data_IF_706067459284
#
_entry.id   IF_706067459284
#
_cell.length_a   1.000
_cell.length_b   1.000
_cell.length_c   1.000
_cell.angle_alpha   90.00
_cell.angle_beta   90.00
_cell.angle_gamma   90.00
#
_symmetry.space_group_name_H-M   'P 1'
#
loop_
_entity.id
_entity.type
_entity.pdbx_description
1 polymer ?
#
# COMPACT_ATOMS: atom_id res chain seq x y z
N UNK A 1 -52.16 -7.02 -5.98
CA UNK A 1 -51.37 -5.60 -5.54
C UNK A 1 -49.42 -6.26 -5.52
N UNK A 2 -49.11 -5.64 -7.05
CA UNK A 2 -47.40 -6.55 -6.86
C UNK A 2 -46.99 -5.31 -5.66
N UNK A 3 -47.32 -5.86 -4.28
CA UNK A 3 -46.26 -5.04 -3.84
C UNK A 3 -44.37 -4.90 -3.93
N UNK A 4 -44.03 -3.91 -4.59
CA UNK A 4 -42.84 -3.87 -4.62
C UNK A 4 -41.80 -3.74 -3.34
N UNK A 5 -41.43 -4.36 -3.14
CA UNK A 5 -40.60 -5.09 -1.67
C UNK A 5 -39.17 -4.23 -1.92
N UNK A 6 -38.91 -3.90 -3.11
CA UNK A 6 -37.79 -3.57 -3.27
C UNK A 6 -37.99 -1.60 -2.48
N UNK A 7 -39.40 -0.84 -2.85
CA UNK A 7 -39.29 0.19 -2.50
C UNK A 7 -39.64 0.00 -0.68
N UNK A 8 -40.28 -0.71 -0.33
CA UNK A 8 -40.39 -0.93 0.84
C UNK A 8 -39.28 -1.01 1.93
N UNK A 9 -38.37 -1.79 1.75
CA UNK A 9 -37.04 -1.98 1.83
C UNK A 9 -36.10 -0.38 1.63
N UNK A 10 -35.90 0.31 0.54
CA UNK A 10 -35.80 1.12 0.56
C UNK A 10 -36.21 2.02 1.57
N UNK A 11 -37.76 2.35 1.70
CA UNK A 11 -37.87 3.46 2.85
C UNK A 11 -37.97 3.09 4.21
N UNK A 12 -38.08 1.63 4.07
CA UNK A 12 -37.58 1.26 6.02
C UNK A 12 -35.88 1.60 6.49
N UNK A 13 -35.05 1.69 5.41
CA UNK A 13 -33.67 2.20 5.73
C UNK A 13 -33.66 3.30 5.92
N UNK A 14 -34.36 4.29 4.87
CA UNK A 14 -34.43 5.45 4.61
C UNK A 14 -34.75 6.36 5.91
N UNK A 15 -35.80 5.73 6.66
CA UNK A 15 -36.29 6.14 7.80
C UNK A 15 -35.18 5.60 9.27
N UNK A 16 -34.49 4.63 9.18
CA UNK A 16 -33.56 4.17 10.19
C UNK A 16 -32.55 4.14 10.16
N UNK A 17 -32.08 4.78 9.25
CA UNK A 17 -30.41 5.26 8.37
C UNK A 17 -29.71 3.74 7.71
N UNK A 18 -29.97 2.78 8.79
CA UNK A 18 -29.22 1.58 8.52
C UNK A 18 -30.40 0.28 8.84
N UNK A 19 -30.08 -0.71 8.60
CA UNK A 19 -31.06 -2.14 8.27
C UNK A 19 -29.90 -3.45 8.94
N UNK A 20 -30.34 -4.51 9.26
CA UNK A 20 -30.08 -5.86 9.33
C UNK A 20 -31.11 -6.67 8.27
N UNK A 21 -30.62 -7.76 8.21
CA UNK A 21 -31.68 -8.76 6.90
C UNK A 21 -32.88 -9.01 8.44
N UNK A 22 -32.48 -9.36 9.52
CA UNK A 22 -33.33 -9.46 10.97
C UNK A 22 -34.95 -8.60 10.74
N UNK A 23 -34.05 -7.28 10.62
CA UNK A 23 -35.01 -6.25 10.85
C UNK A 23 -35.74 -6.05 9.94
N UNK A 24 -35.21 -6.06 8.42
CA UNK A 24 -35.95 -6.50 7.06
C UNK A 24 -36.77 -7.45 7.15
N UNK A 25 -36.72 -8.91 7.71
CA UNK A 25 -37.66 -9.74 7.72
C UNK A 25 -38.83 -9.80 8.57
N UNK A 26 -38.56 -8.79 9.66
CA UNK A 26 -39.86 -8.67 10.57
C UNK A 26 -40.24 -7.62 10.14
N UNK A 27 -39.70 -6.96 9.31
CA UNK A 27 -41.02 -5.45 9.24
C UNK A 27 -41.88 -5.82 7.76
N UNK A 28 -41.55 -6.93 7.16
CA UNK A 28 -41.87 -6.88 5.72
C UNK A 28 -42.68 -8.39 5.92
N UNK A 29 -42.24 -9.76 6.89
CA UNK A 29 -42.81 -10.69 7.24
C UNK A 29 -42.50 -11.35 5.80
N UNK A 30 -41.65 -11.60 5.26
CA UNK A 30 -41.01 -12.12 4.25
C UNK A 30 -39.56 -13.36 4.66
N UNK A 31 -39.69 -13.87 3.42
CA UNK A 31 -38.40 -15.48 4.33
C UNK A 31 -37.15 -14.74 4.04
N UNK A 32 -36.31 -15.40 4.29
CA UNK A 32 -34.69 -14.52 4.54
C UNK A 32 -34.23 -14.69 3.21
N UNK A 33 -34.64 -15.27 2.12
CA UNK A 33 -34.55 -16.42 1.23
C UNK A 33 -35.00 -14.96 0.18
N UNK A 34 -35.58 -14.34 0.13
CA UNK A 34 -36.31 -13.21 -0.47
C UNK A 34 -36.16 -11.53 -0.47
N UNK A 35 -35.89 -11.65 1.30
CA UNK A 35 -35.12 -10.44 1.26
C UNK A 35 -33.54 -10.35 0.73
N UNK A 36 -32.86 -11.45 0.63
CA UNK A 36 -31.26 -11.76 0.19
C UNK A 36 -31.63 -11.50 -1.41
N UNK A 37 -32.98 -12.04 -1.97
CA UNK A 37 -32.51 -11.94 -3.30
C UNK A 37 -32.94 -10.27 -4.23
N UNK A 38 -33.89 -9.41 -3.18
CA UNK A 38 -34.41 -8.37 -2.99
C UNK A 38 -32.83 -7.34 -2.98
N UNK A 39 -32.19 -7.13 -1.64
CA UNK A 39 -31.31 -6.88 -1.10
C UNK A 39 -29.89 -6.85 -2.49
N UNK A 40 -29.99 -8.35 -3.08
CA UNK A 40 -28.88 -8.38 -4.25
C UNK A 40 -28.72 -7.73 -4.98
N UNK A 41 -30.49 -7.21 -5.50
CA UNK A 41 -30.83 -7.11 -6.35
C UNK A 41 -30.92 -5.52 -6.46
N UNK A 42 -30.82 -4.66 -5.23
CA UNK A 42 -30.71 -3.57 -5.34
C UNK A 42 -29.34 -2.67 -4.89
N UNK A 43 -28.82 -3.90 -3.99
CA UNK A 43 -27.28 -3.32 -4.38
C UNK A 43 -26.58 -3.12 -5.90
N UNK A 44 -26.82 -4.40 -6.77
CA UNK A 44 -26.32 -4.48 -7.94
C UNK A 44 -26.76 -3.35 -8.63
N UNK A 45 -28.01 -2.92 -8.28
CA UNK A 45 -28.44 -1.26 -8.95
C UNK A 45 -27.61 -0.30 -8.27
N UNK A 46 -26.94 -0.81 -7.66
CA UNK A 46 -26.09 0.41 -7.12
C UNK A 46 -27.09 1.81 -5.57
N UNK A 47 -27.98 1.33 -5.61
CA UNK A 47 -28.86 1.71 -4.82
C UNK A 47 -29.03 1.31 -3.31
N UNK A 48 -28.44 0.01 -2.51
CA UNK A 48 -27.76 0.30 -1.40
C UNK A 48 -26.71 -0.46 -1.32
N UNK A 49 -25.82 -0.23 -0.03
CA UNK A 49 -24.55 -0.79 0.22
C UNK A 49 -24.53 -1.67 1.57
N UNK A 50 -23.69 -2.95 1.27
CA UNK A 50 -23.58 -3.44 2.53
C UNK A 50 -22.43 -3.18 3.16
N UNK A 51 -22.72 -3.28 4.57
CA UNK A 51 -21.51 -2.50 5.76
C UNK A 51 -21.30 -4.09 6.62
N UNK A 52 -20.54 -4.19 7.01
CA UNK A 52 -20.00 -5.60 8.13
C UNK A 52 -19.47 -6.37 7.28
N UNK A 53 -18.90 -7.86 8.17
CA UNK A 53 -18.94 -8.69 7.70
C UNK A 53 -19.87 -10.26 8.68
N UNK A 54 -20.28 -11.17 7.98
CA UNK A 54 -21.28 -12.05 8.47
C UNK A 54 -20.23 -12.05 10.32
N UNK A 55 -21.47 -12.56 11.04
CA UNK A 55 -22.86 -12.33 11.05
C UNK A 55 -23.37 -11.34 11.12
N UNK A 56 -22.94 -10.03 11.53
CA UNK A 56 -23.25 -8.48 11.97
C UNK A 56 -23.26 -7.88 10.63
N UNK A 57 -24.24 -7.67 9.67
CA UNK A 57 -24.07 -6.76 8.34
C UNK A 57 -25.71 -6.07 8.62
N UNK A 58 -25.20 -4.82 8.28
CA UNK A 58 -26.08 -3.37 7.81
C UNK A 58 -26.07 -3.32 5.96
N UNK A 59 -27.10 -2.84 6.05
CA UNK A 59 -27.37 -2.39 5.16
C UNK A 59 -27.99 -0.66 5.08
N UNK A 60 -27.35 0.03 4.12
CA UNK A 60 -27.45 1.70 4.23
C UNK A 60 -28.17 1.79 2.65
N UNK A 61 -28.31 2.89 2.48
CA UNK A 61 -28.74 4.00 1.15
C UNK A 61 -27.30 4.15 0.29
N UNK A 62 -27.33 3.75 -0.73
CA UNK A 62 -26.02 4.44 -1.34
C UNK A 62 -26.79 5.97 -1.81
N UNK A 63 -26.03 7.48 -1.09
CA UNK A 63 -26.01 8.02 -1.61
C UNK A 63 -25.89 8.55 -3.54
N UNK A 64 -26.16 8.36 -4.19
CA UNK A 64 -26.00 8.76 -5.63
C UNK A 64 -24.20 9.86 -5.40
N UNK A 65 -23.33 9.01 -6.05
CA UNK A 65 -22.42 10.03 -6.18
C UNK A 65 -22.67 10.80 -7.56
N UNK A 66 -22.44 11.92 -7.85
CA UNK A 66 -23.29 12.67 -8.43
C UNK A 66 -21.94 12.77 -9.77
N UNK A 67 -21.99 11.62 -10.85
CA UNK A 67 -21.58 10.61 -11.72
C UNK A 67 -21.65 12.13 -13.18
N UNK A 68 -22.37 13.56 -12.92
CA UNK A 68 -22.62 14.24 -14.47
C UNK A 68 -21.36 14.84 -14.27
N UNK A 69 -20.31 14.84 -14.16
CA UNK A 69 -18.84 15.65 -13.93
C UNK A 69 -17.92 15.16 -15.14
N UNK A 70 -18.37 13.84 -15.50
CA UNK A 70 -16.79 13.14 -16.21
C UNK A 70 -17.15 12.87 -17.24
N UNK A 71 -18.54 14.07 -18.11
CA UNK A 71 -18.53 13.62 -19.78
C UNK A 71 -17.37 15.10 -19.87
N UNK A 72 -16.63 15.88 -19.52
CA UNK A 72 -15.87 16.93 -20.08
C UNK A 72 -14.66 17.05 -19.81
N UNK A 73 -14.12 15.45 -19.03
CA UNK A 73 -12.48 15.79 -18.91
C UNK A 73 -11.76 15.14 -20.28
N UNK A 74 -10.43 15.09 -20.50
CA UNK A 74 -10.09 14.75 -21.49
C UNK A 74 -9.45 13.33 -21.46
N UNK A 75 -9.71 12.43 -22.21
CA UNK A 75 -9.23 10.91 -22.15
C UNK A 75 -8.28 10.48 -21.83
N UNK A 76 -7.04 11.35 -21.80
CA UNK A 76 -5.71 11.14 -21.43
C UNK A 76 -5.60 11.14 -20.41
N UNK A 77 -6.31 12.35 -19.56
CA UNK A 77 -6.16 12.54 -18.27
C UNK A 77 -7.00 11.51 -17.36
N UNK A 78 -8.32 10.90 -17.73
CA UNK A 78 -9.19 10.20 -17.57
C UNK A 78 -8.03 8.36 -17.16
N UNK A 79 -7.69 7.95 -18.55
CA UNK A 79 -6.65 7.00 -18.59
C UNK A 79 -5.55 7.29 -17.27
N UNK A 80 -4.87 7.95 -16.80
CA UNK A 80 -3.75 8.75 -16.20
C UNK A 80 -4.58 8.37 -14.69
N UNK A 81 -5.91 8.66 -14.26
CA UNK A 81 -6.12 8.75 -13.40
C UNK A 81 -6.68 7.52 -12.79
N UNK A 82 -7.42 7.05 -13.51
CA UNK A 82 -7.38 5.55 -13.64
C UNK A 82 -6.96 4.20 -13.54
N UNK A 83 -5.34 4.78 -14.13
CA UNK A 83 -4.37 3.79 -13.79
C UNK A 83 -3.77 4.26 -12.34
N UNK A 84 -3.49 4.85 -11.97
CA UNK A 84 -2.82 5.44 -10.81
C UNK A 84 -3.30 6.38 -9.79
N UNK A 85 -4.55 6.51 -9.48
CA UNK A 85 -5.80 6.94 -8.02
C UNK A 85 -5.98 5.19 -7.22
N UNK A 86 -5.99 5.55 -6.35
CA UNK A 86 -6.25 4.34 -5.23
C UNK A 86 -6.49 5.00 -4.25
N UNK A 87 -7.52 4.47 -3.28
CA UNK A 87 -7.76 5.21 -2.12
C UNK A 87 -8.88 4.21 -0.86
N UNK A 88 -8.28 3.79 -0.36
CA UNK A 88 -9.34 3.41 0.71
C UNK A 88 -10.05 3.80 1.96
N UNK A 89 -11.53 4.57 1.82
CA UNK A 89 -12.12 5.40 2.21
C UNK A 89 -12.10 4.80 4.02
N UNK A 90 -12.50 6.07 5.07
CA UNK A 90 -12.63 5.43 6.45
C UNK A 90 -13.36 4.58 6.76
N UNK A 91 -14.53 3.87 6.06
CA UNK A 91 -15.12 3.03 6.17
C UNK A 91 -14.91 1.41 5.21
N UNK A 92 -13.42 1.60 5.06
CA UNK A 92 -12.74 0.39 4.65
C UNK A 92 -12.86 0.41 3.04
N UNK A 93 -13.68 0.75 2.27
CA UNK A 93 -13.95 0.90 0.71
C UNK A 93 -12.75 0.95 0.34
N UNK A 94 -12.30 0.47 -0.81
CA UNK A 94 -11.31 0.40 -1.73
C UNK A 94 -12.23 1.20 -2.83
N UNK A 95 -11.58 2.49 -3.36
CA UNK A 95 -12.01 3.31 -4.38
C UNK A 95 -10.60 3.08 -5.43
N UNK A 96 -10.70 2.40 -6.49
CA UNK A 96 -9.80 3.13 -7.47
C UNK A 96 -10.19 4.11 -8.72
N UNK A 97 -9.19 4.36 -9.65
CA UNK A 97 -9.53 5.55 -10.98
C UNK A 97 -10.19 6.65 -10.12
N UNK A 98 -11.04 6.63 -11.42
CA UNK A 98 -11.96 8.37 -11.33
C UNK A 98 -13.01 8.11 -10.49
N UNK A 99 -13.17 6.86 -9.69
CA UNK A 99 -14.01 7.06 -8.35
C UNK A 99 -13.68 7.29 -7.45
N UNK A 100 -12.36 6.67 -7.15
CA UNK A 100 -11.40 6.84 -6.25
C UNK A 100 -11.26 8.62 -5.79
N UNK A 101 -11.07 9.11 -6.99
CA UNK A 101 -10.49 10.60 -6.97
C UNK A 101 -11.84 11.55 -7.32
N UNK A 102 -13.06 11.25 -8.08
CA UNK A 102 -14.20 12.35 -7.72
C UNK A 102 -14.28 12.09 -6.10
N UNK A 103 -14.24 10.95 -5.31
CA UNK A 103 -14.70 10.43 -3.69
C UNK A 103 -13.40 11.44 -3.12
N UNK A 104 -11.98 11.76 -3.23
CA UNK A 104 -11.23 12.70 -2.64
C UNK A 104 -11.69 14.06 -2.88
N UNK A 105 -11.72 15.09 -4.26
CA UNK A 105 -12.33 15.89 -4.41
C UNK A 105 -13.41 16.57 -3.68
N UNK A 106 -14.35 15.64 -3.74
CA UNK A 106 -15.64 15.80 -3.26
C UNK A 106 -15.51 16.29 -1.73
N UNK A 107 -14.97 14.95 -1.11
CA UNK A 107 -13.93 14.70 0.80
C UNK A 107 -13.17 16.11 0.66
N UNK A 108 -12.82 16.96 -0.01
CA UNK A 108 -11.89 18.02 -0.21
C UNK A 108 -12.34 19.43 -0.59
N UNK A 109 -13.46 19.35 -0.71
CA UNK A 109 -14.70 20.24 -1.36
C UNK A 109 -13.77 21.12 -2.68
N UNK A 110 -12.92 20.29 -3.37
CA UNK A 110 -12.25 20.36 -4.82
C UNK A 110 -12.84 20.38 -5.94
N UNK A 111 -12.93 21.26 -7.04
CA UNK A 111 -13.73 21.49 -8.22
C UNK A 111 -12.52 19.87 -9.12
N UNK A 112 -13.31 19.14 -9.50
CA UNK A 112 -12.63 17.86 -10.33
C UNK A 112 -11.75 18.18 -11.57
N UNK A 113 -12.35 18.99 -11.86
CA UNK A 113 -11.95 19.00 -13.67
C UNK A 113 -10.46 19.74 -13.38
N UNK A 114 -10.32 20.73 -12.24
CA UNK A 114 -9.01 21.52 -12.16
C UNK A 114 -7.87 20.78 -11.33
N UNK A 115 -8.60 20.11 -10.36
CA UNK A 115 -8.05 19.31 -9.49
C UNK A 115 -7.25 17.83 -10.31
N UNK A 116 -7.82 17.03 -11.34
CA UNK A 116 -7.31 16.03 -12.52
C UNK A 116 -6.28 16.75 -13.11
N UNK A 117 -6.23 17.78 -13.93
CA UNK A 117 -5.65 18.73 -14.47
C UNK A 117 -3.87 18.51 -13.69
N UNK A 118 -4.23 18.96 -12.55
CA UNK A 118 -3.07 19.34 -11.35
C UNK A 118 -2.55 18.02 -11.06
N UNK A 119 -3.43 17.27 -10.64
CA UNK A 119 -2.92 15.17 -10.14
C UNK A 119 -1.78 14.99 -11.11
N UNK A 120 -2.34 14.98 -12.80
CA UNK A 120 -1.50 14.87 -13.54
C UNK A 120 -0.29 15.52 -13.86
N UNK A 121 -0.20 16.51 -13.74
CA UNK A 121 0.85 17.45 -14.02
C UNK A 121 1.99 16.77 -12.66
N UNK A 122 1.20 16.72 -11.77
CA UNK A 122 2.03 16.26 -10.59
C UNK A 122 2.82 15.29 -10.53
N UNK A 123 2.05 14.13 -10.81
CA UNK A 123 2.44 12.81 -11.30
C UNK A 123 3.38 12.91 -12.52
N UNK A 124 3.38 13.68 -13.50
CA UNK A 124 4.56 13.90 -14.60
C UNK A 124 5.99 14.32 -13.66
N UNK A 125 5.50 15.51 -12.66
CA UNK A 125 6.52 15.88 -12.16
C UNK A 125 7.61 14.61 -11.28
N UNK A 126 6.64 13.36 -10.84
CA UNK A 126 7.75 12.76 -9.88
C UNK A 126 7.86 11.94 -10.94
N UNK A 127 6.60 11.63 -12.14
CA UNK A 127 7.47 10.59 -13.06
C UNK A 127 8.53 10.40 -14.00
N UNK A 128 9.20 11.81 -13.91
CA UNK A 128 10.92 11.84 -14.53
C UNK A 128 11.67 11.65 -13.97
N UNK A 129 11.39 11.03 -12.40
CA UNK A 129 12.22 10.38 -11.69
C UNK A 129 12.55 8.79 -11.91
N UNK A 130 11.36 8.40 -12.72
CA UNK A 130 11.18 6.66 -12.81
C UNK A 130 11.90 6.43 -14.53
N UNK A 131 12.69 6.12 -14.32
CA UNK A 131 13.69 5.44 -15.38
C UNK A 131 12.94 3.76 -15.60
N UNK A 132 12.49 3.30 -16.31
CA UNK A 132 12.47 2.01 -16.78
C UNK A 132 11.65 1.53 -15.76
N UNK A 133 10.89 2.26 -14.83
CA UNK A 133 9.78 1.70 -13.43
C UNK A 133 10.78 1.87 -12.57
N UNK A 134 11.67 2.90 -11.98
CA UNK A 134 12.49 2.59 -11.12
C UNK A 134 12.69 4.02 -10.78
N UNK A 135 13.10 4.39 -9.17
CA UNK A 135 13.59 5.45 -8.68
C UNK A 135 15.04 5.07 -8.56
N UNK A 136 15.80 5.84 -8.48
CA UNK A 136 17.27 5.68 -7.90
C UNK A 136 17.11 6.35 -6.42
N UNK A 137 17.40 5.87 -5.81
CA UNK A 137 17.45 5.89 -4.19
C UNK A 137 18.55 6.23 -3.51
N UNK A 138 19.70 6.20 -4.34
CA UNK A 138 21.73 5.95 -4.09
C UNK A 138 21.82 7.62 -3.34
N UNK A 139 21.48 8.73 -4.17
CA UNK A 139 21.60 9.85 -4.70
C UNK A 139 21.12 10.64 -2.97
N UNK A 140 19.88 10.16 -2.10
CA UNK A 140 19.75 10.80 -1.12
C UNK A 140 20.49 9.88 -0.35
N UNK A 141 21.19 8.47 -0.38
CA UNK A 141 21.96 7.86 0.89
C UNK A 141 23.41 8.97 1.12
N UNK A 142 24.03 9.14 -0.40
CA UNK A 142 25.05 10.26 -0.21
C UNK A 142 24.83 11.10 0.60
N UNK A 143 23.62 12.01 0.14
CA UNK A 143 23.70 13.02 1.32
C UNK A 143 23.26 12.70 2.69
N UNK A 144 23.09 11.31 2.86
CA UNK A 144 22.91 11.29 4.40
C UNK A 144 23.85 10.72 5.01
N UNK A 145 24.64 9.91 4.60
CA UNK A 145 25.91 9.24 5.03
C UNK A 145 27.17 8.96 4.60
N UNK A 146 27.92 9.32 5.30
CA UNK A 146 29.20 9.48 5.32
C UNK A 146 29.86 8.02 4.44
N UNK A 147 29.22 6.86 4.90
CA UNK A 147 29.77 5.75 4.16
C UNK A 147 28.71 5.29 3.48
N UNK A 148 28.47 4.55 2.46
CA UNK A 148 27.41 3.74 1.90
C UNK A 148 27.95 2.26 1.46
N UNK A 149 27.39 1.40 2.25
CA UNK A 149 27.75 0.13 1.54
C UNK A 149 26.81 -0.64 0.54
N UNK A 150 25.78 0.33 0.21
CA UNK A 150 24.82 -0.19 -0.77
C UNK A 150 25.13 0.31 -1.94
N UNK A 151 25.49 -0.96 -3.23
CA UNK A 151 25.91 -0.37 -4.70
C UNK A 151 25.62 0.23 -5.34
N UNK A 152 23.70 -0.29 -5.11
CA UNK A 152 23.01 0.46 -5.24
C UNK A 152 21.70 0.18 -4.90
N UNK A 153 20.38 1.72 -4.88
CA UNK A 153 19.28 1.69 -4.55
C UNK A 153 18.25 2.34 -5.00
N UNK A 154 16.48 1.33 -5.12
CA UNK A 154 15.83 1.96 -6.34
C UNK A 154 14.70 1.80 -5.12
N UNK A 155 13.63 2.34 -5.65
CA UNK A 155 12.36 2.52 -5.19
C UNK A 155 11.74 2.54 -6.76
N UNK A 156 10.28 0.96 -6.00
CA UNK A 156 9.06 1.24 -7.54
C UNK A 156 8.47 2.67 -7.47
N UNK A 157 7.89 3.06 -6.01
CA UNK A 157 7.41 4.67 -6.23
C UNK A 157 7.74 5.47 -4.76
N UNK A 158 7.54 6.70 -5.03
CA UNK A 158 7.55 7.55 -4.22
C UNK A 158 6.31 6.95 -3.07
N UNK A 159 6.30 7.13 -2.02
CA UNK A 159 5.56 7.14 -0.69
C UNK A 159 4.09 7.95 -0.88
N UNK A 160 4.62 9.10 -0.99
CA UNK A 160 3.55 10.31 -1.22
C UNK A 160 4.37 11.72 -2.55
N UNK A 161 3.22 12.05 -2.78
CA UNK A 161 3.70 13.25 -3.57
C UNK A 161 3.18 14.38 -3.05
N UNK A 162 3.17 15.67 -3.50
CA UNK A 162 2.96 16.67 -2.86
C UNK A 162 1.00 17.16 -2.90
N UNK A 163 0.73 17.67 -2.19
CA UNK A 163 -0.70 18.19 -2.39
C UNK A 163 -1.92 17.26 -2.75
N UNK A 164 -1.39 15.77 -3.26
CA UNK A 164 -2.09 14.34 -3.45
C UNK A 164 -2.06 13.40 -2.37
N UNK A 165 -1.05 13.50 -1.36
CA UNK A 165 -0.96 12.18 -0.06
C UNK A 165 -0.29 11.37 -0.45
N UNK A 166 -0.53 10.05 -0.12
CA UNK A 166 0.21 8.93 -0.70
C UNK A 166 -0.13 8.78 -2.16
N UNK A 167 0.99 8.03 -2.99
CA UNK A 167 0.42 7.30 -4.28
C UNK A 167 0.11 6.35 -3.88
N UNK A 168 -0.48 5.67 -5.14
CA UNK A 168 -1.58 3.71 -5.48
C UNK A 168 -0.82 2.87 -4.64
N UNK A 169 1.02 2.60 -4.81
CA UNK A 169 1.65 2.26 -4.67
C UNK A 169 1.32 2.53 -2.33
N UNK A 170 1.91 3.63 -2.57
CA UNK A 170 1.87 4.07 -1.07
C UNK A 170 0.87 3.60 -0.30
N UNK A 171 -0.11 3.73 -0.80
CA UNK A 171 -1.48 3.85 0.03
C UNK A 171 -1.82 2.35 0.12
N UNK A 172 -1.65 1.27 -0.87
CA UNK A 172 -2.10 0.22 -0.90
C UNK A 172 -0.76 -0.62 -0.04
N UNK A 173 0.50 -0.22 0.11
CA UNK A 173 1.67 -0.19 0.90
C UNK A 173 1.02 -0.11 2.50
N UNK A 174 0.38 1.10 2.99
CA UNK A 174 -0.15 1.32 4.54
C UNK A 174 -0.76 0.44 4.48
N UNK A 175 -2.21 -0.12 3.71
CA UNK A 175 -3.16 -0.52 4.47
C UNK A 175 -3.23 -2.18 4.45
N UNK A 176 -2.01 -2.50 3.32
CA UNK A 176 -1.44 -4.03 3.32
C UNK A 176 -0.59 -4.11 4.74
N UNK A 177 0.11 -3.12 5.23
CA UNK A 177 1.02 -3.48 6.72
C UNK A 177 -0.40 -3.09 8.05
N UNK A 178 -0.99 -1.88 7.79
CA UNK A 178 -2.17 -1.64 9.04
C UNK A 178 -3.53 -2.40 9.32
N UNK A 179 -4.01 -3.24 7.78
CA UNK A 179 -5.10 -3.90 8.13
C UNK A 179 -4.84 -5.50 7.84
N UNK A 180 -3.46 -5.91 7.97
CA UNK A 180 -3.11 -7.45 8.03
C UNK A 180 -4.18 -7.81 6.55
N UNK A 181 -4.43 -7.37 5.56
CA UNK A 181 -5.40 -8.13 4.89
C UNK A 181 -4.33 -8.47 3.90
N UNK A 182 -4.65 -10.01 4.22
CA UNK A 182 -3.75 -11.26 2.83
C UNK A 182 -3.99 -10.69 1.33
N UNK A 183 -5.08 -10.11 0.98
CA UNK A 183 -5.88 -10.00 -0.43
C UNK A 183 -4.80 -9.08 -0.52
N UNK A 184 -4.85 -8.15 -0.10
CA UNK A 184 -4.35 -6.66 -0.31
C UNK A 184 -2.79 -6.50 -0.41
N UNK A 185 -2.32 -7.70 0.56
CA UNK A 185 -0.93 -7.85 0.11
C UNK A 185 -0.25 -8.55 -0.72
N UNK A 186 -1.34 -9.71 -1.22
CA UNK A 186 -0.99 -10.38 -2.45
C UNK A 186 -1.46 -9.57 -3.89
N UNK A 187 -2.45 -8.52 -4.13
CA UNK A 187 -2.55 -7.49 -4.94
C UNK A 187 -1.24 -6.90 -5.04
N UNK A 188 -0.53 -6.50 -3.80
CA UNK A 188 0.38 -5.57 -4.05
C UNK A 188 1.82 -6.29 -4.60
N UNK A 189 1.60 -7.90 -3.93
CA UNK A 189 2.56 -8.69 -4.29
C UNK A 189 2.74 -9.02 -6.24
N UNK A 190 1.83 -9.09 -6.87
CA UNK A 190 1.48 -9.21 -7.99
C UNK A 190 1.91 -7.59 -8.86
N UNK A 191 1.10 -6.82 -8.02
CA UNK A 191 2.01 -5.83 -8.88
C UNK A 191 3.24 -5.16 -9.20
N UNK A 192 3.80 -5.78 -7.89
CA UNK A 192 5.06 -5.36 -7.78
C UNK A 192 6.63 -6.72 -8.26
N UNK A 193 6.00 -7.74 -8.75
CA UNK A 193 6.65 -8.71 -8.89
C UNK A 193 7.40 -8.66 -10.45
N UNK A 194 6.70 -8.06 -11.72
CA UNK A 194 7.28 -8.23 -12.97
C UNK A 194 8.63 -7.17 -12.69
N UNK A 195 8.67 -6.21 -11.52
CA UNK A 195 9.66 -5.32 -11.85
C UNK A 195 10.57 -5.85 -10.75
N UNK A 196 10.58 -6.52 -9.70
CA UNK A 196 11.67 -7.05 -9.28
C UNK A 196 12.56 -8.66 -10.08
N UNK A 197 11.27 -8.87 -10.45
CA UNK A 197 12.02 -9.83 -11.99
C UNK A 197 13.20 -9.15 -12.59
N UNK A 198 12.69 -7.89 -13.07
CA UNK A 198 13.11 -6.86 -14.01
C UNK A 198 14.75 -6.52 -13.15
N UNK A 199 14.40 -6.24 -11.69
CA UNK A 199 16.25 -6.11 -11.09
C UNK A 199 16.97 -7.23 -10.85
N UNK A 200 16.38 -8.52 -10.90
CA UNK A 200 17.15 -10.14 -10.46
C UNK A 200 17.63 -10.29 -11.60
N UNK A 201 17.35 -10.36 -13.00
CA UNK A 201 17.72 -10.77 -14.23
C UNK A 201 18.78 -9.06 -14.32
N UNK A 202 18.23 -8.36 -14.56
CA UNK A 202 19.36 -6.55 -14.52
C UNK A 202 20.42 -6.76 -13.63
N UNK A 203 20.74 -7.33 -12.52
CA UNK A 203 21.53 -7.60 -11.91
C UNK A 203 22.11 -8.90 -11.77
N UNK A 204 21.73 -9.89 -11.89
CA UNK A 204 21.67 -10.90 -12.53
C UNK A 204 21.93 -11.14 -10.17
N UNK A 205 21.06 -11.62 -9.88
CA UNK A 205 20.79 -11.64 -8.37
C UNK A 205 20.89 -13.03 -7.89
N UNK A 206 22.17 -13.46 -7.04
CA UNK A 206 21.89 -14.80 -6.68
C UNK A 206 21.47 -15.58 -4.86
N UNK A 207 21.10 -14.63 -4.50
CA UNK A 207 20.40 -14.37 -3.16
C UNK A 207 19.50 -12.93 -2.98
N UNK A 208 18.53 -13.02 -2.23
CA UNK A 208 17.60 -12.31 -1.80
C UNK A 208 17.30 -12.20 -0.29
N UNK A 209 17.78 -11.11 0.38
CA UNK A 209 17.40 -10.86 2.04
C UNK A 209 15.83 -10.02 1.90
N UNK A 210 14.97 -10.60 3.00
CA UNK A 210 13.88 -9.81 3.17
C UNK A 210 14.16 -9.47 4.53
N UNK A 211 13.94 -7.60 4.43
CA UNK A 211 14.46 -6.84 5.92
C UNK A 211 12.94 -7.16 6.66
N UNK A 212 13.65 -7.72 8.15
CA UNK A 212 12.41 -8.08 9.12
C UNK A 212 11.88 -7.09 9.78
N UNK A 213 10.37 -7.56 9.87
CA UNK A 213 9.64 -5.98 10.66
C UNK A 213 10.17 -6.00 12.13
N UNK A 214 9.49 -4.54 11.59
CA UNK A 214 10.23 -3.94 13.44
C UNK A 214 8.98 -4.07 13.98
N UNK A 215 7.69 -4.37 14.12
CA UNK A 215 6.55 -4.67 15.09
C UNK A 215 6.23 -5.87 14.85
N UNK A 216 5.74 -6.49 16.16
CA UNK A 216 4.75 -7.54 16.48
C UNK A 216 3.21 -7.08 15.74
N UNK A 217 3.20 -8.39 14.76
CA UNK A 217 2.08 -8.21 14.01
C UNK A 217 1.85 -10.02 13.88
N UNK A 218 0.57 -10.48 14.13
CA UNK A 218 -0.10 -11.71 13.22
C UNK A 218 -0.05 -11.72 11.76
N UNK A 219 0.18 -11.37 10.78
CA UNK A 219 0.00 -11.13 9.19
C UNK A 219 1.60 -10.20 9.63
N UNK A 220 2.50 -10.74 9.28
CA UNK A 220 3.76 -9.88 8.63
C UNK A 220 3.66 -9.84 7.21
N UNK A 221 3.68 -8.59 6.95
CA UNK A 221 3.95 -8.01 5.42
C UNK A 221 4.99 -8.33 4.58
N UNK A 222 6.21 -8.58 5.02
CA UNK A 222 7.62 -8.63 4.52
C UNK A 222 7.31 -10.26 4.61
N UNK A 223 6.84 -11.25 5.07
CA UNK A 223 7.17 -12.70 5.40
C UNK A 223 5.59 -13.28 4.19
N UNK A 224 4.29 -12.57 3.93
CA UNK A 224 3.83 -13.07 2.89
C UNK A 224 4.55 -12.26 1.64
N UNK A 225 4.65 -11.18 1.29
CA UNK A 225 5.19 -10.84 0.50
C UNK A 225 6.00 -11.90 -0.32
N UNK A 226 7.27 -12.25 1.12
CA UNK A 226 8.52 -13.52 0.39
C UNK A 226 7.30 -14.46 -0.52
N UNK A 227 6.65 -15.05 0.10
CA UNK A 227 5.88 -15.94 -0.12
C UNK A 227 5.08 -16.01 -1.47
N UNK A 228 4.31 -14.84 -1.79
CA UNK A 228 3.74 -14.41 -3.08
C UNK A 228 4.77 -14.11 -3.97
N UNK A 229 5.52 -13.50 -3.89
CA UNK A 229 6.96 -13.09 -4.91
C UNK A 229 7.60 -14.67 -4.87
N UNK A 230 6.99 -15.28 -4.44
CA UNK A 230 7.41 -16.66 -4.71
C UNK A 230 9.11 -17.20 -5.98
N UNK A 231 10.08 -16.28 -5.61
CA UNK A 231 11.23 -16.54 -6.41
C UNK A 231 11.94 -17.97 -5.69
N UNK A 232 12.41 -18.25 -7.01
CA UNK A 232 13.48 -19.65 -6.21
C UNK A 232 14.71 -19.55 -5.69
N UNK A 233 15.43 -18.50 -5.36
CA UNK A 233 16.28 -17.93 -5.01
C UNK A 233 16.81 -17.87 -3.50
N UNK A 234 18.16 -18.32 -3.27
CA UNK A 234 18.70 -18.56 -2.17
C UNK A 234 18.46 -17.35 -0.96
N UNK A 235 17.79 -17.51 -0.01
CA UNK A 235 17.15 -16.21 1.05
C UNK A 235 18.28 -16.19 2.15
N UNK A 236 18.56 -14.75 2.53
CA UNK A 236 19.55 -14.66 3.52
C UNK A 236 19.00 -14.11 4.68
N UNK A 237 18.87 -15.00 5.42
CA UNK A 237 18.79 -14.77 7.16
C UNK A 237 19.16 -13.45 7.58
N UNK A 238 18.10 -13.03 7.97
CA UNK A 238 18.07 -11.03 8.50
C UNK A 238 17.79 -11.22 9.71
N UNK A 239 18.01 -11.37 10.52
CA UNK A 239 17.28 -11.85 12.05
C UNK A 239 17.68 -10.64 12.65
N UNK A 240 16.16 -10.10 13.49
CA UNK A 240 16.35 -8.96 14.39
C UNK A 240 16.21 -9.28 15.57
N UNK A 241 17.10 -9.12 16.18
CA UNK A 241 17.50 -9.05 17.88
C UNK A 241 16.29 -8.41 18.71
N UNK A 242 15.31 -8.69 19.61
CA UNK A 242 14.67 -8.30 20.51
C UNK A 242 15.63 -7.73 21.84
N UNK A 243 15.79 -6.57 22.29
CA UNK A 243 15.72 -5.92 23.64
C UNK A 243 14.65 -6.27 24.53
N UNK A 244 15.23 -5.59 25.81
CA UNK A 244 14.04 -6.15 27.17
C UNK A 244 12.60 -4.93 26.41
N UNK A 245 13.54 -3.31 25.80
CA UNK A 245 12.16 -2.64 25.71
C UNK A 245 12.30 -3.05 24.11
N UNK A 246 10.98 -2.71 23.07
CA UNK A 246 11.04 -2.58 22.18
C UNK A 246 11.17 -1.35 21.47
N UNK A 247 11.84 -0.57 21.05
CA UNK A 247 11.90 1.25 20.70
C UNK A 247 11.58 0.73 18.73
N UNK A 248 10.61 1.68 18.43
CA UNK A 248 10.37 1.40 16.67
C UNK A 248 11.37 2.43 16.35
N UNK A 249 12.24 1.89 15.41
CA UNK A 249 13.13 2.79 14.64
C UNK A 249 12.65 4.39 13.99
N UNK A 250 10.85 3.95 13.58
CA UNK A 250 10.23 5.15 13.20
C UNK A 250 9.58 6.09 13.97
N UNK A 251 9.69 5.76 15.23
CA UNK A 251 9.68 6.92 16.88
C UNK A 251 11.08 7.97 16.91
N UNK A 252 12.47 7.63 16.36
CA UNK A 252 13.13 8.47 16.59
C UNK A 252 13.26 9.11 15.61
N UNK A 253 13.80 10.75 16.06
CA UNK A 253 13.56 11.50 14.78
C UNK A 253 15.19 12.09 14.18
N UNK A 254 16.20 11.58 15.51
CA UNK A 254 17.36 11.81 14.89
C UNK A 254 18.17 10.43 14.10
N UNK A 255 18.89 11.25 13.05
CA UNK A 255 19.68 9.87 11.87
C UNK A 255 20.36 9.44 12.83
N UNK A 256 20.88 9.66 14.12
CA UNK A 256 22.08 8.90 14.54
C UNK A 256 21.37 7.71 15.62
N UNK A 257 20.60 8.28 15.96
CA UNK A 257 19.53 7.18 16.86
C UNK A 257 19.25 6.05 16.36
N UNK A 258 18.72 6.24 14.90
CA UNK A 258 18.31 5.36 14.39
C UNK A 258 19.64 4.63 13.28
N UNK A 259 20.59 4.92 13.09
CA UNK A 259 21.84 4.19 12.86
C UNK A 259 21.85 3.36 13.81
N UNK A 260 22.62 3.90 15.39
CA UNK A 260 22.36 2.62 16.47
C UNK A 260 21.49 1.96 16.85
N UNK A 261 19.98 1.97 16.73
CA UNK A 261 19.17 1.05 16.32
C UNK A 261 18.89 0.32 15.61
N UNK A 262 19.19 0.72 14.30
CA UNK A 262 19.41 -0.30 13.54
C UNK A 262 20.83 -1.53 13.56
N UNK A 263 22.23 -0.91 14.23
CA UNK A 263 23.25 -1.84 14.21
C UNK A 263 23.04 -2.46 15.90
N UNK A 264 21.77 -2.17 16.66
CA UNK A 264 22.02 -3.25 18.23
C UNK A 264 20.86 -4.09 17.69
N UNK A 265 20.15 -3.96 16.64
CA UNK A 265 18.76 -5.17 16.50
C UNK A 265 18.90 -5.89 15.07
N UNK A 266 19.53 -5.29 13.99
CA UNK A 266 19.92 -6.30 13.27
C UNK A 266 20.81 -7.46 12.87
N UNK A 267 20.97 -8.15 12.98
CA UNK A 267 21.78 -9.47 12.61
C UNK A 267 22.31 -10.12 11.62
N UNK A 268 22.95 -10.25 10.53
CA UNK A 268 23.36 -10.68 9.35
C UNK A 268 23.57 -12.53 9.64
N UNK A 269 23.05 -13.84 9.76
CA UNK A 269 22.97 -14.82 10.14
C UNK A 269 22.99 -15.76 8.84
N UNK A 270 24.65 -15.63 8.23
CA UNK A 270 24.67 -16.11 6.96
C UNK A 270 26.21 -16.59 6.28
N UNK A 271 26.88 -17.55 6.32
CA UNK A 271 27.88 -17.81 5.64
C UNK A 271 28.22 -18.50 4.57
N UNK A 272 27.04 -18.58 3.66
CA UNK A 272 27.46 -18.78 2.46
C UNK A 272 27.59 -17.56 1.95
N UNK A 273 28.26 -17.46 0.83
CA UNK A 273 29.16 -16.68 -0.56
C UNK A 273 28.36 -16.16 -1.22
N UNK A 274 28.11 -14.94 -1.94
CA UNK A 274 27.16 -14.76 -2.71
C UNK A 274 27.64 -14.06 -3.71
N UNK A 275 27.44 -13.49 -5.06
CA UNK A 275 28.04 -12.48 -5.93
C UNK A 275 27.11 -11.25 -5.91
N UNK A 276 26.39 -11.34 -6.12
CA UNK A 276 25.09 -10.32 -6.09
C UNK A 276 23.38 -10.62 -5.41
N UNK A 277 23.51 -10.20 -3.86
CA UNK A 277 22.42 -10.00 -3.61
C UNK A 277 21.50 -8.67 -3.65
N UNK A 278 19.50 -9.06 -3.45
CA UNK A 278 18.83 -7.91 -3.67
C UNK A 278 18.15 -7.98 -1.60
N UNK A 279 18.61 -6.42 -1.18
CA UNK A 279 17.61 -6.59 -0.18
C UNK A 279 16.64 -5.80 -0.40
N UNK A 280 15.22 -6.17 0.37
CA UNK A 280 13.83 -6.00 -0.28
C UNK A 280 13.51 -5.43 0.85
N UNK A 281 12.88 -4.17 1.15
CA UNK A 281 12.55 -3.84 2.42
C UNK A 281 11.65 -2.52 2.09
N UNK A 282 10.18 -3.08 2.87
CA UNK A 282 8.99 -2.13 2.72
C UNK A 282 8.97 -0.78 1.99
N UNK A 283 9.64 -0.27 3.10
CA UNK A 283 10.04 1.84 2.75
C UNK A 283 11.38 1.92 3.23
N UNK A 284 11.42 3.21 2.26
CA UNK A 284 13.15 3.72 2.70
C UNK A 284 12.78 5.26 3.15
N UNK A 285 12.70 5.53 4.25
CA UNK A 285 12.88 6.86 4.88
C UNK A 285 14.65 7.48 4.69
N UNK A 286 14.53 7.18 5.69
CA UNK A 286 16.96 7.07 5.85
C UNK A 286 17.42 6.30 5.50
N UNK A 287 16.61 5.43 5.20
CA UNK A 287 17.62 4.34 4.59
C UNK A 287 18.94 3.47 5.57
N UNK A 288 18.76 4.07 7.22
CA UNK A 288 20.06 3.03 7.71
C UNK A 288 19.76 1.98 7.93
N UNK A 289 18.59 1.02 7.89
CA UNK A 289 18.32 -0.25 8.06
C UNK A 289 19.12 -0.98 6.95
N UNK A 290 18.93 -0.52 5.66
CA UNK A 290 19.68 -0.89 4.50
C UNK A 290 20.77 -1.10 4.21
N UNK A 291 21.53 0.19 4.85
CA UNK A 291 22.42 0.33 4.80
C UNK A 291 23.85 -0.53 6.01
N UNK A 292 22.93 -0.34 7.41
CA UNK A 292 23.70 -1.14 7.84
C UNK A 292 23.92 -2.84 7.90
N UNK A 293 22.39 -3.32 7.08
CA UNK A 293 22.32 -4.67 6.82
C UNK A 293 23.60 -4.70 5.40
N UNK A 294 24.03 -4.03 5.18
CA UNK A 294 24.43 -3.92 3.51
C UNK A 294 26.08 -3.73 4.57
N UNK A 295 26.43 -3.12 5.79
CA UNK A 295 27.26 -3.13 6.25
C UNK A 295 27.79 -4.39 7.01
N UNK A 296 26.61 -5.05 7.54
CA UNK A 296 27.24 -6.02 8.02
C UNK A 296 27.59 -7.39 7.06
N UNK A 297 26.85 -7.28 5.91
CA UNK A 297 27.17 -8.53 4.86
C UNK A 297 28.71 -8.15 4.12
N UNK A 298 29.05 -6.45 4.05
CA UNK A 298 30.61 -6.35 3.35
C UNK A 298 31.10 -6.79 4.31
N UNK A 299 31.09 -6.79 5.51
CA UNK A 299 32.17 -6.68 6.96
C UNK A 299 32.55 -8.37 6.91
N UNK A 300 31.75 -9.33 6.72
CA UNK A 300 31.72 -10.41 6.85
C UNK A 300 31.90 -11.24 5.32
N UNK A 301 31.95 -10.35 4.02
CA UNK A 301 32.35 -10.93 3.22
C UNK A 301 31.54 -11.87 2.43
N UNK A 302 30.13 -11.40 2.56
CA UNK A 302 28.78 -12.66 2.25
C UNK A 302 28.57 -12.06 0.66
N UNK A 303 28.75 -11.30 0.18
CA UNK A 303 28.16 -10.52 -1.19
C UNK A 303 29.89 -9.53 -1.31
N UNK A 304 29.44 -9.76 -2.82
CA UNK A 304 30.23 -8.56 -3.77
C UNK A 304 29.63 -7.46 -3.89
N UNK A 305 28.32 -7.44 -4.59
CA UNK A 305 28.03 -6.58 -5.24
C UNK A 305 26.25 -6.55 -4.42
N UNK A 306 25.83 -5.06 -3.67
CA UNK A 306 24.75 -5.47 -2.51
C UNK A 306 23.66 -4.27 -3.44
N UNK A 307 22.43 -4.95 -3.78
CA UNK A 307 21.61 -3.77 -4.35
C UNK A 307 20.10 -4.27 -3.51
N UNK A 308 19.92 -2.93 -3.52
CA UNK A 308 18.79 -2.64 -2.20
C UNK A 308 17.74 -1.85 -3.09
N UNK A 309 16.59 -2.71 -2.50
CA UNK A 309 14.92 -2.16 -3.33
C UNK A 309 14.16 -1.99 -2.46
N UNK A 310 13.33 -0.98 -2.30
CA UNK A 310 12.12 -0.66 -1.82
C UNK A 310 10.75 -0.62 -2.25
N UNK A 311 9.31 -1.07 -1.68
CA UNK A 311 8.66 -0.77 -2.38
C UNK A 311 8.25 0.88 -3.48
N UNK A 312 8.24 1.37 -1.56
CA UNK A 312 8.47 2.94 -1.51
C UNK A 312 9.86 3.66 -0.88
N UNK A 313 10.05 4.63 -1.75
CA UNK A 313 10.44 5.72 -1.10
C UNK A 313 10.15 7.25 -0.82
N UNK A 314 10.40 7.88 0.45
CA UNK A 314 10.36 9.80 0.42
C UNK A 314 11.25 10.41 -0.84
N UNK A 315 10.79 11.22 -0.60
CA UNK A 315 10.75 12.12 -2.20
C UNK A 315 11.53 13.44 -1.13
N UNK A 316 10.73 13.63 -0.03
CA UNK A 316 11.58 14.73 0.70
C UNK A 316 12.10 14.44 1.70
N UNK A 317 13.54 15.11 2.36
CA UNK A 317 14.79 15.16 3.04
C UNK A 317 13.66 14.41 4.43
N UNK A 318 13.66 13.68 4.69
CA UNK A 318 13.08 12.86 5.97
C UNK A 318 11.60 12.90 6.19
N UNK A 319 10.79 12.97 5.23
CA UNK A 319 9.44 12.80 5.72
C UNK A 319 9.31 11.22 6.21
N UNK A 320 9.68 11.07 8.02
CA UNK A 320 9.28 10.32 8.48
C UNK A 320 8.14 9.70 8.08
N UNK A 321 7.80 8.33 7.54
CA UNK A 321 6.98 7.67 7.08
C UNK A 321 6.51 7.31 8.06
N UNK A 322 5.38 8.06 9.27
CA UNK A 322 5.09 8.13 10.48
C UNK A 322 3.49 7.46 10.46
N UNK A 323 3.86 5.88 10.33
CA UNK A 323 2.67 5.21 10.37
C UNK A 323 2.73 4.49 11.94
N UNK A 324 2.10 4.67 12.46
CA UNK A 324 1.88 3.76 13.90
C UNK A 324 0.79 2.62 13.00
#
# INVERSE_FOLDING_TARGET
MKTDTSKNIIEFIRAKDQATVKELVSYLNISYQAIFKQLKKLQNSGQLKKIGLAPKVFYIINQPIEYSKIEKLDKKIAQVIEKNYFIITPAGEIKKGILGFTYWCAKQNLSFKKTAIEYVQTLDKYNCYKKSGLISGLQKMKNTFERINLDKLYYLDFYSIERFGKTRLGQMLLYAKQSQNRILIKELAEEIKPLVKKIISKFKINAIGFVSPTVKREVQLIKELKNFLGFSLPIITIIKVKTPIIIPQKTLNKLKDRIENAQSTFIIDENVKYNNILLIDDAVGSGATLNEIACQIKKKNIAKKIIGLAITGSFKGFDVISEV
#
